data_IF_503502654184
#
_entry.id   IF_503502654184
#
_cell.length_a   1.000
_cell.length_b   1.000
_cell.length_c   1.000
_cell.angle_alpha   90.00
_cell.angle_beta   90.00
_cell.angle_gamma   90.00
#
_symmetry.space_group_name_H-M   'P 1'
#
loop_
_entity.id
_entity.type
_entity.pdbx_description
1 polymer ?
#
# COMPACT_ATOMS: atom_id res chain seq x y z
N UNK A 1 34.29 21.24 -15.96
CA UNK A 1 33.69 20.19 -17.37
C UNK A 1 32.81 19.29 -15.68
N UNK A 2 31.22 19.65 -16.29
CA UNK A 2 30.77 19.12 -15.41
C UNK A 2 30.56 17.88 -16.26
N UNK A 3 30.72 16.16 -16.10
CA UNK A 3 30.45 15.04 -16.08
C UNK A 3 28.71 14.93 -16.18
N UNK A 4 28.08 15.55 -17.24
CA UNK A 4 26.60 14.87 -17.49
C UNK A 4 26.90 13.51 -18.14
N UNK A 5 26.45 12.46 -17.19
CA UNK A 5 26.34 11.28 -16.88
C UNK A 5 24.68 10.83 -17.37
N UNK A 6 24.34 10.73 -18.37
CA UNK A 6 23.34 9.91 -19.45
C UNK A 6 22.84 9.03 -18.53
N UNK A 7 21.56 9.41 -17.47
CA UNK A 7 21.02 7.90 -16.91
C UNK A 7 20.57 7.34 -18.25
N UNK A 8 20.61 6.21 -18.71
CA UNK A 8 19.87 5.52 -19.27
C UNK A 8 18.91 3.99 -18.84
N UNK A 9 17.92 4.77 -18.63
CA UNK A 9 16.88 3.72 -17.22
C UNK A 9 17.22 2.76 -17.77
N UNK A 10 17.07 2.09 -19.21
CA UNK A 10 17.16 0.46 -19.74
C UNK A 10 18.15 -0.14 -19.41
N UNK A 11 19.02 0.65 -19.02
CA UNK A 11 20.69 -0.38 -18.63
C UNK A 11 20.38 -1.05 -17.38
N UNK A 12 19.90 0.01 -16.05
CA UNK A 12 20.00 -0.50 -14.95
C UNK A 12 18.95 -0.68 -14.17
N UNK A 13 18.03 -1.17 -15.17
CA UNK A 13 16.96 -2.26 -14.42
C UNK A 13 17.78 -3.33 -13.51
N UNK A 14 18.13 -2.43 -12.14
CA UNK A 14 18.96 -3.83 -11.63
C UNK A 14 17.77 -4.46 -10.96
N UNK A 15 17.99 -5.27 -10.25
CA UNK A 15 16.61 -6.10 -10.12
C UNK A 15 16.24 -6.12 -8.30
N UNK A 16 15.76 -4.58 -7.91
CA UNK A 16 15.28 -3.86 -7.30
C UNK A 16 14.30 -3.51 -8.11
N UNK A 17 12.98 -3.99 -7.14
CA UNK A 17 11.62 -3.19 -7.22
C UNK A 17 11.36 -1.85 -6.24
N UNK A 18 10.79 -0.91 -6.98
CA UNK A 18 10.95 0.45 -7.09
C UNK A 18 8.97 0.71 -7.00
N UNK A 19 8.79 1.47 -5.70
CA UNK A 19 6.95 1.53 -6.65
C UNK A 19 7.03 2.97 -5.71
N UNK A 20 6.66 3.74 -6.57
CA UNK A 20 5.77 5.06 -6.37
C UNK A 20 4.01 5.10 -6.27
N UNK A 21 4.12 6.06 -5.30
CA UNK A 21 2.25 6.36 -4.87
C UNK A 21 2.32 7.67 -5.75
N UNK A 22 0.84 7.80 -6.47
CA UNK A 22 0.73 8.84 -7.21
C UNK A 22 -1.33 8.87 -6.70
N UNK A 23 -1.26 10.40 -7.41
CA UNK A 23 -2.56 10.70 -7.15
C UNK A 23 -3.29 11.24 -8.46
N UNK A 24 -4.48 10.94 -8.78
CA UNK A 24 -4.70 11.25 -9.95
C UNK A 24 -4.49 12.86 -10.95
N UNK A 25 -4.73 13.68 -9.90
CA UNK A 25 -4.37 14.94 -9.97
C UNK A 25 -2.82 15.10 -10.37
N UNK A 26 -2.04 14.28 -10.36
CA UNK A 26 -0.52 14.36 -10.63
C UNK A 26 -0.27 15.06 -11.88
N UNK A 27 0.69 15.47 -11.94
CA UNK A 27 0.74 16.76 -13.82
C UNK A 27 1.32 15.07 -14.55
N UNK A 28 0.89 15.44 -15.91
CA UNK A 28 0.92 14.10 -16.73
C UNK A 28 2.93 14.11 -17.30
N UNK A 29 3.31 15.62 -17.26
CA UNK A 29 5.07 15.39 -17.21
C UNK A 29 5.29 14.68 -16.01
N UNK A 30 5.23 14.79 -14.54
CA UNK A 30 5.60 14.24 -13.68
C UNK A 30 5.82 12.70 -13.65
N UNK A 31 4.64 12.31 -14.28
CA UNK A 31 4.50 10.73 -14.22
C UNK A 31 4.95 10.16 -15.29
N UNK A 32 5.31 10.61 -16.59
CA UNK A 32 6.01 10.12 -17.43
C UNK A 32 7.75 10.31 -17.65
N UNK A 33 7.90 11.41 -16.86
CA UNK A 33 9.25 11.17 -17.06
C UNK A 33 9.71 10.59 -15.30
N UNK A 34 8.92 9.75 -14.59
CA UNK A 34 9.13 9.08 -13.44
C UNK A 34 9.10 7.10 -13.77
N UNK A 35 8.16 6.86 -14.63
CA UNK A 35 7.66 5.73 -14.75
C UNK A 35 8.65 4.91 -15.67
N UNK A 36 9.36 5.16 -16.31
CA UNK A 36 10.86 4.53 -16.68
C UNK A 36 11.44 3.86 -15.48
N UNK A 37 11.54 4.25 -14.54
CA UNK A 37 12.21 4.16 -13.35
C UNK A 37 11.42 3.48 -11.99
N UNK A 38 9.93 3.37 -12.45
CA UNK A 38 9.00 2.61 -11.52
C UNK A 38 8.83 1.34 -12.02
N UNK A 39 8.45 0.03 -10.72
CA UNK A 39 8.45 -1.41 -11.14
C UNK A 39 7.03 -1.25 -10.93
N UNK A 40 6.37 -0.29 -10.04
CA UNK A 40 4.86 -0.51 -10.00
C UNK A 40 4.61 0.77 -9.50
N UNK A 41 3.06 1.65 -10.08
CA UNK A 41 2.45 2.57 -10.02
C UNK A 41 1.39 2.51 -8.77
N UNK A 42 1.34 2.67 -8.14
CA UNK A 42 0.38 2.80 -7.01
C UNK A 42 -0.68 4.11 -6.66
N UNK A 43 -1.66 3.91 -7.43
CA UNK A 43 -2.91 4.96 -7.66
C UNK A 43 -3.17 4.97 -6.27
N UNK A 44 -3.76 6.20 -6.15
CA UNK A 44 -3.92 6.52 -4.55
C UNK A 44 -5.44 7.72 -4.74
N UNK A 45 -6.33 6.90 -4.33
CA UNK A 45 -7.00 6.11 -3.81
C UNK A 45 -8.77 4.92 -3.97
N UNK A 46 -8.56 4.47 -3.91
CA UNK A 46 -10.19 3.87 -3.77
C UNK A 46 -10.26 3.52 -2.48
N UNK A 47 -11.77 4.04 -1.90
CA UNK A 47 -12.48 3.52 -1.18
C UNK A 47 -13.63 2.52 -0.92
N UNK A 48 -14.03 2.41 0.49
CA UNK A 48 -15.23 1.46 0.44
C UNK A 48 -16.13 1.48 1.10
N UNK A 49 -17.36 1.08 1.07
CA UNK A 49 -18.55 1.33 1.87
C UNK A 49 -18.61 0.16 3.02
N UNK A 50 -19.73 0.23 3.86
CA UNK A 50 -19.39 -0.63 4.99
C UNK A 50 -20.16 -2.51 4.32
N UNK A 51 -20.60 -2.03 3.35
CA UNK A 51 -21.58 -3.36 2.58
C UNK A 51 -20.56 -3.97 1.43
N UNK A 52 -19.09 -3.07 1.33
CA UNK A 52 -18.30 -3.84 0.77
C UNK A 52 -18.41 -3.56 -0.83
N UNK A 53 -19.22 -2.77 -1.03
CA UNK A 53 -19.55 -1.56 -2.50
C UNK A 53 -17.99 -0.96 -2.63
N UNK A 54 -17.10 -0.42 -3.99
CA UNK A 54 -15.65 -0.22 -3.80
C UNK A 54 -16.18 1.25 -4.26
N UNK A 55 -15.73 2.40 -3.72
CA UNK A 55 -15.69 3.96 -4.12
C UNK A 55 -14.80 4.48 -5.13
N UNK A 56 -15.09 4.48 -5.74
CA UNK A 56 -13.43 5.01 -6.93
C UNK A 56 -13.07 6.92 -6.53
N UNK A 57 -12.25 6.63 -6.99
CA UNK A 57 -11.84 8.48 -7.07
C UNK A 57 -12.25 9.59 -7.93
N UNK A 58 -12.50 10.61 -7.27
CA UNK A 58 -13.23 11.53 -7.77
C UNK A 58 -12.60 11.78 -9.74
N UNK A 59 -11.38 11.61 -10.08
CA UNK A 59 -10.74 12.08 -11.00
C UNK A 59 -10.45 10.50 -11.65
N UNK A 60 -10.66 10.80 -13.04
CA UNK A 60 -10.44 9.59 -13.93
C UNK A 60 -8.75 9.18 -13.75
N UNK A 61 -8.57 7.79 -13.23
CA UNK A 61 -7.12 7.63 -13.35
C UNK A 61 -6.84 6.45 -14.45
N UNK A 62 -7.64 6.19 -15.61
CA UNK A 62 -7.26 5.62 -16.31
C UNK A 62 -5.94 5.83 -17.25
N UNK A 63 -5.96 6.91 -17.71
CA UNK A 63 -5.06 7.70 -18.30
C UNK A 63 -3.18 7.06 -17.55
N UNK A 64 -3.74 7.20 -16.08
CA UNK A 64 -2.45 6.37 -15.02
C UNK A 64 -1.96 5.45 -15.97
N UNK A 65 -3.21 4.30 -15.77
CA UNK A 65 -2.88 2.65 -15.80
C UNK A 65 -2.75 2.55 -17.14
N UNK A 66 -2.82 3.06 -18.52
CA UNK A 66 -2.50 3.29 -19.72
C UNK A 66 -1.08 3.53 -19.81
N UNK A 67 -0.86 4.85 -19.22
CA UNK A 67 0.66 5.11 -18.97
C UNK A 67 1.32 4.44 -18.40
N UNK A 68 1.41 3.62 -17.48
CA UNK A 68 2.02 2.27 -16.50
C UNK A 68 2.58 1.71 -17.47
N UNK A 69 1.00 0.90 -18.01
CA UNK A 69 1.81 -0.11 -19.33
C UNK A 69 2.86 -0.14 -20.10
N UNK A 70 2.62 1.41 -20.90
CA UNK A 70 3.19 1.84 -21.99
C UNK A 70 5.24 2.16 -21.70
N UNK A 71 5.00 2.36 -20.14
CA UNK A 71 6.31 2.47 -19.44
C UNK A 71 7.12 0.89 -19.03
N UNK A 72 6.23 -0.15 -19.16
CA UNK A 72 6.29 -1.37 -18.36
C UNK A 72 6.16 -1.35 -16.73
N UNK A 73 5.66 -0.58 -16.80
CA UNK A 73 5.13 -0.70 -14.89
C UNK A 73 3.98 -0.75 -14.61
N UNK A 74 3.66 -1.36 -13.85
CA UNK A 74 2.68 -2.10 -12.74
C UNK A 74 1.44 -1.59 -12.15
N UNK A 75 0.57 -0.82 -12.88
CA UNK A 75 -0.23 -0.29 -12.10
C UNK A 75 -1.10 -1.25 -10.81
N UNK A 76 -0.79 -0.81 -9.83
CA UNK A 76 -1.75 -1.39 -8.15
C UNK A 76 -2.35 0.35 -8.30
N UNK A 77 -3.58 -0.25 -7.60
CA UNK A 77 -4.86 0.29 -7.33
C UNK A 77 -4.50 0.17 -5.51
N UNK A 78 -4.68 0.95 -4.85
CA UNK A 78 -4.35 1.34 -3.06
C UNK A 78 -5.59 1.65 -2.68
N UNK A 79 -6.12 0.49 -1.99
CA UNK A 79 -7.60 0.65 -1.21
C UNK A 79 -7.43 1.43 0.39
N UNK A 80 -8.11 2.28 0.67
CA UNK A 80 -7.80 2.91 1.88
C UNK A 80 -9.27 2.90 2.41
N UNK A 81 -9.53 3.36 3.76
CA UNK A 81 -10.93 3.52 4.33
C UNK A 81 -11.32 4.62 4.02
N UNK A 82 -11.74 4.84 2.82
CA UNK A 82 -12.55 6.85 3.09
C UNK A 82 -14.17 5.54 2.86
N UNK A 83 -14.53 6.35 3.34
CA UNK A 83 -15.78 6.31 2.77
C UNK A 83 -16.69 7.15 1.26
N UNK A 84 -18.15 6.51 1.27
CA UNK A 84 -18.50 7.55 -0.26
C UNK A 84 -18.78 9.30 -0.11
N UNK A 85 -18.27 9.59 1.45
CA UNK A 85 -18.04 10.65 1.26
C UNK A 85 -16.85 11.77 1.20
N UNK A 86 -15.92 10.44 1.24
CA UNK A 86 -14.35 10.83 1.28
C UNK A 86 -13.96 11.02 2.56
N UNK A 87 -15.15 10.06 3.82
CA UNK A 87 -14.24 10.63 4.97
C UNK A 87 -13.43 9.55 5.22
N UNK A 88 -12.37 9.56 6.38
CA UNK A 88 -11.59 8.52 6.87
C UNK A 88 -12.39 7.62 7.76
N UNK A 89 -12.21 6.74 8.21
CA UNK A 89 -12.94 5.84 8.96
C UNK A 89 -12.11 4.65 9.56
N UNK A 90 -11.76 4.61 10.68
CA UNK A 90 -11.38 3.45 11.19
C UNK A 90 -12.59 2.40 11.84
N UNK A 91 -13.92 2.92 11.95
CA UNK A 91 -14.93 2.15 12.26
C UNK A 91 -15.23 1.53 10.98
N UNK A 92 -15.09 1.66 9.73
CA UNK A 92 -15.34 1.58 8.44
C UNK A 92 -14.50 -0.24 8.73
N UNK A 93 -13.57 -0.04 8.84
CA UNK A 93 -12.60 -1.49 8.97
C UNK A 93 -12.98 -2.27 9.62
N UNK A 94 -13.63 -1.61 11.00
CA UNK A 94 -14.12 -2.94 12.30
C UNK A 94 -15.33 -3.68 11.57
N UNK A 95 -16.13 -2.47 10.68
CA UNK A 95 -17.63 -2.92 10.09
C UNK A 95 -17.46 -3.92 9.05
N UNK A 96 -16.06 -3.89 8.10
CA UNK A 96 -15.59 -4.79 7.44
C UNK A 96 -15.02 -6.09 7.55
N UNK A 97 -14.05 -6.26 8.14
CA UNK A 97 -13.28 -7.19 8.62
C UNK A 97 -14.21 -8.32 9.79
N UNK A 98 -15.68 -7.57 10.56
CA UNK A 98 -16.45 -8.51 11.34
C UNK A 98 -17.67 -8.85 10.45
N UNK A 99 -17.59 -8.77 9.53
CA UNK A 99 -18.39 -8.72 8.64
C UNK A 99 -18.02 -9.71 7.14
N UNK A 100 -18.79 -11.07 7.32
CA UNK A 100 -18.10 -12.02 6.04
C UNK A 100 -18.62 -11.66 4.85
N UNK A 101 -20.39 -11.46 4.70
CA UNK A 101 -20.79 -10.74 3.64
C UNK A 101 -19.90 -9.33 2.74
N UNK A 102 -19.55 -8.69 3.64
CA UNK A 102 -18.86 -7.43 3.45
C UNK A 102 -17.57 -7.17 2.75
N UNK A 103 -16.90 -8.59 3.32
CA UNK A 103 -16.01 -9.21 2.51
C UNK A 103 -15.90 -9.43 1.28
N UNK A 104 -16.95 -10.38 2.00
CA UNK A 104 -17.08 -11.09 0.06
C UNK A 104 -17.48 -10.21 -1.37
N UNK A 105 -18.57 -9.26 -0.88
CA UNK A 105 -18.90 -8.40 -1.52
C UNK A 105 -18.00 -7.40 -2.06
N UNK A 106 -17.04 -6.91 -1.04
CA UNK A 106 -16.06 -6.02 -1.32
C UNK A 106 -14.59 -6.33 -2.32
N UNK A 107 -14.14 -8.13 -1.98
CA UNK A 107 -13.09 -8.81 -2.97
C UNK A 107 -13.38 -9.42 -3.91
N UNK A 108 -14.83 -9.26 -4.27
CA UNK A 108 -15.69 -9.72 -5.97
C UNK A 108 -15.73 -8.06 -6.38
N UNK A 109 -15.96 -7.32 -6.03
CA UNK A 109 -16.07 -5.63 -6.31
C UNK A 109 -14.80 -5.37 -6.73
N UNK A 110 -14.05 -5.62 -6.28
CA UNK A 110 -12.22 -5.60 -6.48
C UNK A 110 -12.06 -6.00 -8.02
N UNK A 111 -12.13 -7.75 -7.72
CA UNK A 111 -12.04 -8.33 -8.79
C UNK A 111 -12.36 -7.42 -10.13
N UNK A 112 -13.41 -7.14 -9.83
CA UNK A 112 -14.46 -7.05 -10.84
C UNK A 112 -13.73 -5.58 -12.02
N UNK A 113 -13.53 -4.89 -10.89
CA UNK A 113 -13.12 -3.44 -10.81
C UNK A 113 -11.71 -3.52 -11.46
N UNK A 114 -10.53 -4.36 -10.96
CA UNK A 114 -9.32 -4.52 -11.64
C UNK A 114 -9.33 -5.07 -12.55
N UNK A 115 -9.92 -5.95 -12.94
CA UNK A 115 -9.63 -6.73 -14.23
C UNK A 115 -10.44 -5.96 -15.47
N UNK A 116 -11.24 -4.58 -15.48
CA UNK A 116 -12.20 -3.94 -16.18
C UNK A 116 -10.98 -2.72 -16.37
N UNK A 117 -10.60 -2.36 -15.35
CA UNK A 117 -9.21 -1.44 -15.53
C UNK A 117 -7.94 -1.36 -15.27
N UNK A 118 -7.95 -2.98 -15.89
CA UNK A 118 -6.20 -2.97 -16.03
C UNK A 118 -5.33 -3.09 -14.62
N UNK A 119 -5.83 -2.89 -13.63
CA UNK A 119 -5.37 -3.44 -12.56
C UNK A 119 -3.64 -4.33 -12.62
N UNK A 120 -3.12 -4.92 -12.04
CA UNK A 120 -2.26 -5.41 -11.64
C UNK A 120 -1.54 -5.75 -10.23
N UNK A 121 -2.03 -5.17 -9.32
CA UNK A 121 -1.83 -5.31 -7.90
C UNK A 121 -3.21 -4.56 -7.47
N UNK A 122 -2.97 -5.27 -5.87
CA UNK A 122 -3.68 -4.77 -4.71
C UNK A 122 -2.90 -3.90 -3.51
N UNK A 123 -2.84 -3.14 -3.11
CA UNK A 123 -2.37 -1.97 -2.21
C UNK A 123 -3.53 -1.96 -1.04
N UNK A 124 -3.38 -2.40 0.23
CA UNK A 124 -4.33 -2.39 1.42
C UNK A 124 -3.53 -1.33 2.31
N UNK A 125 -4.26 0.07 2.31
CA UNK A 125 -3.17 1.22 3.32
C UNK A 125 -4.20 1.08 4.41
N UNK A 126 -4.73 0.39 5.57
CA UNK A 126 -5.50 0.81 6.45
C UNK A 126 -4.45 1.06 7.37
N UNK A 127 -3.86 2.15 7.79
CA UNK A 127 -3.60 2.81 8.77
C UNK A 127 -3.60 2.54 10.34
N UNK A 128 -5.06 2.90 10.83
CA UNK A 128 -5.31 2.53 12.34
C UNK A 128 -6.58 1.82 12.00
N UNK A 129 -6.40 0.25 12.22
CA UNK A 129 -6.78 -0.77 12.95
C UNK A 129 -6.36 -0.86 14.74
N UNK A 130 -7.95 -1.09 14.89
CA UNK A 130 -8.01 -1.32 16.45
C UNK A 130 -7.53 -2.50 16.98
N UNK A 131 -7.37 -2.73 18.24
CA UNK A 131 -6.46 -4.01 19.16
C UNK A 131 -7.68 -4.92 18.43
N UNK A 132 -8.50 -4.65 19.26
CA UNK A 132 -9.83 -6.02 18.79
C UNK A 132 -9.85 -6.58 17.11
N UNK A 133 -9.64 -5.83 16.54
CA UNK A 133 -9.74 -6.05 14.91
C UNK A 133 -8.60 -6.92 14.19
N UNK A 134 -7.49 -6.89 14.91
CA UNK A 134 -6.29 -7.25 14.66
C UNK A 134 -6.62 -8.79 14.16
N UNK A 135 -7.19 -9.85 14.79
CA UNK A 135 -7.04 -11.18 14.25
C UNK A 135 -7.70 -11.29 12.55
N UNK A 136 -9.02 -10.59 13.14
CA UNK A 136 -10.07 -10.38 11.71
C UNK A 136 -9.53 -9.90 10.67
N UNK A 137 -8.67 -8.44 10.62
CA UNK A 137 -7.94 -8.05 10.05
C UNK A 137 -7.00 -8.58 9.08
N UNK A 138 -6.20 -8.79 9.72
CA UNK A 138 -5.14 -9.96 9.22
C UNK A 138 -5.61 -11.18 8.64
N UNK A 139 -6.89 -12.25 8.95
CA UNK A 139 -7.38 -13.00 8.35
C UNK A 139 -8.24 -12.46 6.50
N UNK A 140 -8.75 -11.12 6.82
CA UNK A 140 -9.13 -10.29 5.82
C UNK A 140 -7.97 -10.28 4.68
N UNK A 141 -6.71 -10.15 5.17
CA UNK A 141 -5.65 -9.67 3.91
C UNK A 141 -5.36 -11.06 3.40
N UNK A 142 -5.39 -12.18 4.28
CA UNK A 142 -5.42 -13.47 4.19
C UNK A 142 -6.09 -13.78 2.77
N UNK A 143 -7.13 -13.48 3.06
CA UNK A 143 -8.46 -14.10 2.23
C UNK A 143 -8.61 -13.25 0.99
N UNK A 144 -8.25 -11.91 1.24
CA UNK A 144 -8.25 -11.24 -0.12
C UNK A 144 -6.73 -11.56 -0.96
N UNK A 145 -5.99 -11.60 -0.48
CA UNK A 145 -4.45 -12.51 -1.10
C UNK A 145 -5.05 -13.80 -2.15
N UNK A 146 -5.78 -14.78 -1.33
CA UNK A 146 -5.68 -15.89 -1.69
C UNK A 146 -6.91 -15.70 -3.07
N UNK A 147 -7.59 -14.83 -3.20
CA UNK A 147 -8.48 -14.39 -4.15
C UNK A 147 -7.98 -13.86 -5.23
N UNK A 148 -7.44 -12.47 -4.92
CA UNK A 148 -6.49 -11.84 -5.87
C UNK A 148 -5.90 -12.47 -6.74
N UNK A 149 -4.49 -13.37 -5.91
CA UNK A 149 -3.55 -14.60 -6.54
C UNK A 149 -4.23 -15.32 -7.51
N UNK A 150 -5.44 -16.15 -7.45
CA UNK A 150 -6.30 -16.86 -8.59
C UNK A 150 -6.73 -16.19 -9.67
N UNK A 151 -6.41 -14.64 -9.63
CA UNK A 151 -6.37 -13.76 -11.05
C UNK A 151 -5.11 -13.28 -11.10
N UNK A 152 -4.45 -13.58 -10.83
CA UNK A 152 -2.83 -12.89 -11.37
C UNK A 152 -2.52 -11.85 -10.21
N UNK A 153 -3.58 -11.30 -9.46
CA UNK A 153 -3.16 -10.05 -8.97
C UNK A 153 -2.76 -10.12 -7.50
N UNK A 154 -1.18 -9.19 -7.63
CA UNK A 154 -0.02 -9.06 -6.32
C UNK A 154 -1.18 -8.53 -5.72
N UNK A 155 -1.05 -9.28 -4.39
CA UNK A 155 -1.45 -7.99 -3.01
C UNK A 155 -0.36 -7.99 -2.29
N UNK A 156 0.04 -6.45 -2.17
CA UNK A 156 1.02 -5.50 -0.58
C UNK A 156 -0.44 -4.98 0.36
N UNK A 157 0.37 -4.80 1.88
CA UNK A 157 0.02 -3.89 2.71
C UNK A 157 0.73 -3.32 2.99
N UNK A 158 0.25 -1.93 3.87
CA UNK A 158 0.96 -1.06 4.33
C UNK A 158 1.11 -1.00 5.76
N UNK A 159 2.21 -0.89 6.55
CA UNK A 159 2.44 -1.35 7.82
C UNK A 159 2.86 0.18 8.47
N UNK A 160 2.54 0.41 9.49
CA UNK A 160 3.20 1.57 10.29
C UNK A 160 4.38 1.01 10.96
N UNK A 161 5.07 1.87 11.41
CA UNK A 161 6.14 1.58 11.72
C UNK A 161 6.62 0.93 12.94
N UNK A 162 6.10 -0.51 13.50
CA UNK A 162 6.99 -0.87 14.57
C UNK A 162 8.05 -1.10 14.68
N UNK A 163 8.91 -1.24 15.89
CA UNK A 163 9.81 -1.53 16.54
C UNK A 163 10.01 -2.79 17.82
N UNK A 164 8.86 -3.51 17.76
CA UNK A 164 8.46 -4.26 18.96
C UNK A 164 6.89 -5.06 18.63
N UNK A 165 6.91 -6.07 19.42
CA UNK A 165 5.67 -6.91 18.86
C UNK A 165 3.99 -6.17 20.31
N UNK A 166 4.86 -5.72 21.26
CA UNK A 166 4.02 -4.94 22.47
C UNK A 166 4.09 -3.52 21.84
N UNK A 167 4.55 -2.71 21.61
CA UNK A 167 4.43 -1.46 21.04
C UNK A 167 3.17 -1.13 20.76
N UNK A 168 2.55 0.37 22.01
CA UNK A 168 1.50 0.39 22.53
C UNK A 168 1.13 1.78 21.31
N UNK A 169 -0.21 1.87 21.22
CA UNK A 169 -0.81 2.91 20.26
C UNK A 169 -1.80 2.75 18.83
N UNK A 170 -2.45 3.50 18.53
CA UNK A 170 -3.54 3.06 18.05
C UNK A 170 -3.17 2.77 16.10
N UNK A 171 -1.57 3.01 15.80
CA UNK A 171 -0.98 2.98 14.97
C UNK A 171 -0.59 1.21 14.67
N UNK A 172 -0.03 1.04 15.85
CA UNK A 172 0.64 -0.42 16.43
C UNK A 172 -0.04 -1.41 16.55
N UNK A 173 -1.06 -1.64 17.65
CA UNK A 173 -1.76 -2.60 18.43
C UNK A 173 -2.57 -3.87 17.30
N UNK A 174 -2.63 -2.80 16.43
CA UNK A 174 -4.09 -3.42 15.28
C UNK A 174 -2.83 -4.18 14.22
N UNK A 175 -1.87 -3.80 14.18
CA UNK A 175 -1.31 -4.41 13.01
C UNK A 175 -0.13 -5.46 13.79
N UNK A 176 -0.50 -6.57 13.07
CA UNK A 176 0.42 -8.08 13.34
C UNK A 176 1.50 -8.28 12.09
N UNK A 177 2.78 -8.26 12.14
CA UNK A 177 3.94 -8.04 11.31
C UNK A 177 3.96 -9.66 11.03
N UNK A 178 3.92 -10.38 12.20
CA UNK A 178 3.93 -11.71 11.51
C UNK A 178 2.77 -12.24 10.88
N UNK A 179 1.73 -12.17 10.93
CA UNK A 179 0.90 -12.61 10.58
C UNK A 179 0.65 -12.07 9.34
N UNK A 180 0.35 -10.62 9.15
CA UNK A 180 0.35 -9.73 7.98
C UNK A 180 1.48 -10.19 6.90
N UNK A 181 2.78 -10.27 7.38
CA UNK A 181 3.87 -10.34 6.25
C UNK A 181 3.73 -12.39 6.11
N UNK A 182 3.02 -13.23 6.49
CA UNK A 182 2.18 -14.24 5.67
C UNK A 182 1.27 -14.46 4.74
N UNK A 183 0.16 -13.39 4.92
CA UNK A 183 -0.97 -13.06 4.51
C UNK A 183 -0.86 -12.44 3.49
N UNK A 184 0.35 -11.53 3.21
CA UNK A 184 0.16 -10.82 1.68
C UNK A 184 1.38 -11.22 0.75
N UNK A 185 1.45 -10.91 -0.21
CA UNK A 185 2.76 -10.94 -1.04
C UNK A 185 3.73 -10.34 -0.57
N UNK A 186 3.79 -9.35 -0.57
CA UNK A 186 4.46 -7.82 0.20
C UNK A 186 4.01 -6.82 1.14
N UNK A 187 4.66 -6.55 1.84
CA UNK A 187 4.47 -5.44 3.19
C UNK A 187 5.54 -4.17 2.57
N UNK A 188 4.89 -3.12 2.92
CA UNK A 188 5.34 -1.77 2.81
C UNK A 188 5.37 -1.44 4.16
N UNK A 189 6.49 -0.93 4.37
CA UNK A 189 6.70 -0.22 5.96
C UNK A 189 6.88 0.81 5.63
N UNK A 190 5.89 1.52 6.28
CA UNK A 190 6.04 3.25 6.20
C UNK A 190 7.20 4.01 6.92
N UNK A 191 8.37 3.74 6.99
CA UNK A 191 9.83 4.25 7.84
C UNK A 191 9.63 5.99 7.18
N UNK A 192 8.70 6.83 7.83
CA UNK A 192 9.25 7.81 7.07
C UNK A 192 7.73 8.86 8.16
N UNK A 193 7.49 10.00 8.33
CA UNK A 193 6.93 10.75 9.29
C UNK A 193 7.05 10.52 10.72
N UNK A 194 8.34 10.81 10.68
CA UNK A 194 8.37 10.50 12.60
C UNK A 194 7.88 12.04 13.51
N UNK A 195 8.52 13.02 12.75
CA UNK A 195 8.35 14.35 13.06
C UNK A 195 6.83 14.40 13.16
N UNK A 196 6.05 15.05 14.69
CA UNK A 196 4.83 15.76 14.48
C UNK A 196 5.17 17.29 15.03
N UNK A 197 3.58 17.90 14.84
CA UNK A 197 3.09 19.35 15.15
C UNK A 197 3.71 19.49 17.06
N UNK A 198 3.50 18.58 17.86
CA UNK A 198 3.88 18.85 19.51
C UNK A 198 5.06 18.06 19.59
N UNK A 199 5.87 17.29 18.50
CA UNK A 199 7.11 16.50 19.11
C UNK A 199 8.68 17.54 19.04
N UNK A 200 9.73 17.43 19.51
CA UNK A 200 10.76 18.08 19.36
C UNK A 200 11.63 18.22 17.80
N UNK A 201 11.48 18.79 17.28
CA UNK A 201 12.20 18.76 15.55
C UNK A 201 13.17 17.66 15.16
N UNK A 202 12.65 16.80 14.33
CA UNK A 202 13.59 15.71 13.80
C UNK A 202 13.62 15.31 12.40
N UNK A 203 13.94 14.92 11.77
CA UNK A 203 14.38 14.37 10.56
C UNK A 203 12.65 13.07 10.16
N UNK A 204 12.22 13.44 8.69
CA UNK A 204 11.25 12.85 8.32
C UNK A 204 11.40 11.28 8.82
N UNK A 205 12.58 10.51 8.18
CA UNK A 205 13.02 9.53 8.56
C UNK A 205 14.73 9.61 9.00
N UNK A 206 14.53 9.43 10.46
CA UNK A 206 15.63 9.39 11.13
C UNK A 206 16.50 7.89 10.92
N UNK A 207 17.47 7.70 10.19
CA UNK A 207 18.08 6.46 10.07
C UNK A 207 17.97 5.74 10.88
N UNK A 208 18.62 6.00 12.60
CA UNK A 208 18.41 5.42 13.39
C UNK A 208 17.28 4.32 13.69
N UNK A 209 15.99 5.29 13.21
CA UNK A 209 14.28 5.08 13.32
C UNK A 209 14.07 3.64 12.39
N UNK A 210 14.83 4.05 11.40
CA UNK A 210 14.09 3.36 10.38
C UNK A 210 15.21 1.92 10.50
N UNK A 211 16.41 2.19 11.12
CA UNK A 211 16.69 0.74 11.35
C UNK A 211 16.46 -0.12 12.33
N UNK A 212 15.94 0.29 13.67
CA UNK A 212 15.15 -0.19 14.26
C UNK A 212 13.59 -0.70 13.85
N UNK A 213 13.05 -0.14 12.72
CA UNK A 213 11.68 -0.70 12.36
C UNK A 213 12.21 -2.17 11.79
N UNK A 214 12.96 -1.87 10.51
CA UNK A 214 13.78 -2.61 9.42
C UNK A 214 14.28 -3.99 10.23
N UNK A 215 14.88 -3.57 11.25
CA UNK A 215 15.50 -4.81 12.23
C UNK A 215 14.46 -5.58 13.00
N UNK A 216 13.23 -5.23 13.24
CA UNK A 216 12.43 -5.89 13.88
C UNK A 216 11.24 -6.24 12.96
N UNK A 217 11.21 -6.06 11.61
CA UNK A 217 10.41 -6.56 10.81
C UNK A 217 10.94 -7.74 10.01
N UNK A 218 12.48 -7.55 9.90
CA UNK A 218 13.48 -8.92 9.35
C UNK A 218 13.41 -9.92 10.57
N UNK A 219 12.53 -9.81 11.91
CA UNK A 219 12.68 -11.03 12.66
C UNK A 219 11.37 -11.73 12.81
N UNK A 220 9.93 -11.09 12.32
CA UNK A 220 9.11 -11.46 11.66
C UNK A 220 8.28 -11.90 10.20
N UNK A 221 8.97 -11.14 9.11
CA UNK A 221 9.03 -11.40 7.99
C UNK A 221 9.89 -11.17 6.92
N UNK A 222 9.99 -12.63 6.14
CA UNK A 222 11.28 -12.82 4.96
C UNK A 222 11.18 -11.87 4.33
N UNK A 223 12.78 -11.19 4.40
CA UNK A 223 13.10 -10.29 3.43
C UNK A 223 12.57 -9.64 2.02
N UNK A 224 12.48 -10.71 1.56
CA UNK A 224 12.36 -10.84 0.14
C UNK A 224 10.35 -10.37 -0.04
N UNK A 225 10.38 -10.23 0.80
CA UNK A 225 8.62 -9.57 0.72
C UNK A 225 8.74 -8.24 1.80
N UNK A 226 9.43 -7.58 2.07
CA UNK A 226 9.84 -6.40 2.66
C UNK A 226 10.02 -5.44 1.23
N UNK A 227 9.16 -4.22 1.40
CA UNK A 227 9.49 -2.85 0.97
C UNK A 227 9.98 -1.61 1.32
N UNK A 228 10.60 -0.89 1.82
CA UNK A 228 10.94 0.24 2.36
C UNK A 228 10.69 1.41 2.12
N UNK A 229 9.78 2.30 3.20
CA UNK A 229 8.95 3.51 2.28
C UNK A 229 10.21 4.32 2.41
N UNK A 230 9.86 5.42 1.81
CA UNK A 230 11.42 6.65 1.27
C UNK A 230 10.25 7.95 1.69
N UNK A 231 10.31 8.63 1.60
CA UNK A 231 9.13 10.12 1.62
C UNK A 231 10.12 10.53 0.71
#
# INVERSE_FOLDING_TARGET
QALLVEFRPNQYRTRRVINGYAYPFVSNYVLRVTLPYLSGLYIFSYGFTKEGEVVSPALDDQWMINEAYENDTKPVLTLTPFDENGVFSNNLITALVNNEQAIENLIGNLIYLMNEKGFAGLDIDFEYIYKEDRDAFTSFVAECTRRMNEYGIWVSVALAPKTSSDQKGLLYEGKDYGGLGAAANSVLLMTYEWGYTYSSPMAVAPINKVRQVIEYALSQIPEAKIDMGIP
#
